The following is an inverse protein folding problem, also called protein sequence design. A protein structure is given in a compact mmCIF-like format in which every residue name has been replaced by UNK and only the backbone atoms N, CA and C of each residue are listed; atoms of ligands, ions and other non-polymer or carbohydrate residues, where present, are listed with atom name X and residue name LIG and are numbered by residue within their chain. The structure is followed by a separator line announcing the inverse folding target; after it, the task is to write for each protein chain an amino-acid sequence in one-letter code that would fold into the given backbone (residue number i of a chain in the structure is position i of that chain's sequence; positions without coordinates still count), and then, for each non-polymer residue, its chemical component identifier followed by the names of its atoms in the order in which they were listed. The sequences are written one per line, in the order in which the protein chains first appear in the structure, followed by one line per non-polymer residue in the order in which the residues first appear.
data_IF_078561341293
#
_entry.id   IF_078561341293
#
_cell.length_a   1.000
_cell.length_b   1.000
_cell.length_c   1.000
_cell.angle_alpha   90.00
_cell.angle_beta   90.00
_cell.angle_gamma   90.00
#
_symmetry.space_group_name_H-M   'P 1'
#
loop_
_entity.id
_entity.type
_entity.pdbx_description
1 polymer ?
#
# COMPACT_ATOMS: atom_id res chain seq x y z
N UNK A 1 16.54 -2.67 28.80
CA UNK A 1 16.23 -3.88 29.49
C UNK A 1 15.43 -4.76 28.61
N UNK A 2 14.30 -4.62 28.11
CA UNK A 2 13.39 -5.27 27.12
C UNK A 2 14.09 -5.97 26.22
N UNK A 3 15.46 -5.08 25.27
CA UNK A 3 16.27 -5.95 24.47
C UNK A 3 16.99 -6.88 24.26
N UNK A 4 18.01 -6.98 25.48
CA UNK A 4 18.71 -7.82 25.91
C UNK A 4 18.10 -9.18 26.38
N UNK A 5 16.78 -8.85 27.39
CA UNK A 5 15.94 -9.97 27.54
C UNK A 5 15.15 -10.85 25.95
N UNK A 6 14.71 -10.42 25.12
CA UNK A 6 14.33 -10.94 24.25
C UNK A 6 15.32 -12.13 23.31
N UNK A 7 17.07 -10.74 23.30
CA UNK A 7 17.90 -11.28 22.62
C UNK A 7 18.18 -12.91 23.59
N UNK A 8 18.06 -12.87 24.45
CA UNK A 8 18.40 -14.08 25.67
C UNK A 8 17.49 -15.52 25.10
N UNK A 9 16.12 -14.74 25.25
CA UNK A 9 15.57 -15.79 25.02
C UNK A 9 15.71 -16.59 23.32
N UNK A 10 15.97 -15.79 22.85
CA UNK A 10 16.17 -16.58 21.35
C UNK A 10 17.15 -17.23 20.88
N UNK A 11 18.26 -17.14 21.86
CA UNK A 11 19.87 -17.70 21.75
C UNK A 11 19.83 -18.66 22.92
N UNK A 12 19.71 -18.40 23.66
CA UNK A 12 19.25 -19.19 24.94
C UNK A 12 18.45 -20.42 25.75
N UNK A 13 17.75 -20.95 24.57
CA UNK A 13 16.71 -22.08 25.04
C UNK A 13 16.37 -23.24 23.65
N UNK A 14 16.09 -24.27 24.14
CA UNK A 14 16.08 -25.19 23.13
C UNK A 14 15.24 -24.93 22.09
N UNK A 15 14.36 -24.68 21.69
CA UNK A 15 13.41 -23.59 20.74
C UNK A 15 13.01 -21.92 20.71
N UNK A 16 14.10 -21.62 20.00
CA UNK A 16 14.62 -20.35 19.61
C UNK A 16 13.00 -19.60 18.90
N UNK A 17 12.59 -19.03 19.45
CA UNK A 17 11.29 -18.10 19.27
C UNK A 17 11.74 -16.69 18.11
N UNK A 18 11.50 -17.38 17.15
CA UNK A 18 11.66 -15.92 16.00
C UNK A 18 10.63 -14.76 15.94
N UNK A 19 10.80 -13.36 15.51
CA UNK A 19 9.82 -12.80 15.45
C UNK A 19 8.88 -13.20 14.27
N UNK A 20 7.67 -13.04 14.67
CA UNK A 20 6.65 -13.28 13.39
C UNK A 20 6.66 -12.83 12.19
N UNK A 21 7.67 -11.46 11.99
CA UNK A 21 7.84 -10.86 10.59
C UNK A 21 9.22 -11.98 9.66
N UNK A 22 10.03 -12.85 10.74
CA UNK A 22 10.81 -13.55 10.59
C UNK A 22 10.72 -14.62 9.62
N UNK A 23 8.96 -15.74 10.64
CA UNK A 23 8.83 -16.43 10.37
C UNK A 23 7.87 -16.39 8.91
N UNK A 24 7.25 -15.21 8.72
CA UNK A 24 6.55 -14.74 7.42
C UNK A 24 7.29 -14.57 6.34
N UNK A 25 8.01 -13.44 6.73
CA UNK A 25 9.16 -13.41 5.07
C UNK A 25 10.31 -14.72 4.88
N UNK A 26 10.66 -14.92 5.82
CA UNK A 26 12.27 -16.41 5.20
C UNK A 26 11.18 -17.59 4.95
N UNK A 27 10.17 -18.07 6.04
CA UNK A 27 9.58 -19.28 5.56
C UNK A 27 8.79 -19.50 4.17
N UNK A 28 8.11 -18.24 3.73
CA UNK A 28 7.28 -17.93 2.58
C UNK A 28 8.23 -17.78 1.29
N UNK A 29 9.39 -16.71 1.34
CA UNK A 29 10.23 -16.14 0.40
C UNK A 29 11.37 -17.19 -0.11
N UNK A 30 11.42 -18.01 0.99
CA UNK A 30 12.80 -18.91 0.81
C UNK A 30 12.69 -19.93 -0.22
N UNK A 31 11.71 -20.60 -0.40
CA UNK A 31 11.33 -21.50 -1.01
C UNK A 31 11.32 -20.86 -3.05
N UNK A 32 10.36 -19.76 -3.09
CA UNK A 32 10.14 -19.02 -3.56
C UNK A 32 11.66 -17.94 -4.07
N UNK A 33 12.70 -17.95 -3.54
CA UNK A 33 13.76 -17.16 -4.05
C UNK A 33 14.73 -17.82 -4.29
N UNK A 34 14.43 -19.63 -3.54
CA UNK A 34 15.56 -20.59 -4.30
C UNK A 34 15.03 -20.85 -5.55
N UNK A 35 13.74 -20.83 -5.87
CA UNK A 35 13.44 -21.15 -7.23
C UNK A 35 13.72 -19.88 -8.41
N UNK A 36 13.54 -18.77 -7.78
CA UNK A 36 14.07 -17.49 -8.57
C UNK A 36 15.08 -17.87 -8.95
N UNK A 37 16.40 -17.80 -7.91
CA UNK A 37 17.72 -18.35 -7.54
C UNK A 37 18.30 -19.40 -9.46
N UNK A 38 17.07 -20.66 -9.00
CA UNK A 38 17.62 -21.70 -9.92
C UNK A 38 17.08 -21.08 -11.44
N UNK A 39 16.12 -20.95 -11.36
CA UNK A 39 15.60 -19.92 -12.36
C UNK A 39 16.36 -19.23 -13.73
N UNK A 40 17.19 -18.22 -12.61
CA UNK A 40 18.38 -17.48 -13.30
C UNK A 40 19.35 -18.28 -13.73
N UNK A 41 19.78 -19.19 -13.06
CA UNK A 41 20.83 -19.63 -13.30
C UNK A 41 20.77 -20.75 -14.59
N UNK A 42 19.72 -21.17 -14.93
CA UNK A 42 19.29 -22.30 -15.56
C UNK A 42 19.11 -20.90 -16.77
N UNK A 43 18.27 -20.02 -16.86
CA UNK A 43 18.40 -18.97 -18.18
C UNK A 43 19.66 -18.46 -18.61
N UNK A 44 21.16 -18.48 -17.12
CA UNK A 44 22.05 -17.74 -18.06
C UNK A 44 22.49 -18.93 -18.54
N UNK A 45 22.51 -20.19 -18.26
CA UNK A 45 23.11 -20.85 -18.95
C UNK A 45 22.86 -22.10 -20.28
N UNK A 46 21.51 -20.97 -20.30
CA UNK A 46 20.84 -20.90 -21.48
C UNK A 46 21.61 -19.98 -23.39
N UNK A 47 21.70 -18.82 -22.17
CA UNK A 47 22.28 -17.76 -23.14
C UNK A 47 23.73 -17.59 -23.61
N UNK A 48 25.12 -18.57 -22.73
CA UNK A 48 25.92 -18.88 -22.96
C UNK A 48 26.09 -20.38 -23.79
N UNK A 49 24.97 -20.84 -24.10
CA UNK A 49 24.81 -21.82 -25.12
C UNK A 49 24.88 -21.37 -26.64
N UNK A 50 26.18 -21.95 -27.53
CA UNK A 50 26.11 -21.40 -28.67
C UNK A 50 25.31 -22.48 -29.27
N UNK A 51 23.52 -21.98 -29.21
CA UNK A 51 22.81 -23.03 -30.02
C UNK A 51 21.79 -21.64 -30.65
N UNK A 52 21.22 -21.77 -32.06
CA UNK A 52 20.82 -20.82 -32.51
C UNK A 52 19.98 -20.91 -32.02
N UNK A 53 19.18 -19.77 -32.02
CA UNK A 53 17.27 -19.77 -31.03
C UNK A 53 16.40 -19.84 -32.19
N UNK A 54 15.79 -21.41 -31.96
CA UNK A 54 14.40 -21.25 -32.91
C UNK A 54 13.27 -20.50 -32.72
N UNK A 55 12.82 -19.56 -33.76
CA UNK A 55 11.87 -18.60 -34.08
C UNK A 55 10.51 -19.29 -33.27
N UNK A 56 9.97 -18.63 -32.46
CA UNK A 56 8.81 -18.97 -31.85
C UNK A 56 7.17 -18.64 -32.89
N UNK A 57 7.60 -19.84 -33.17
CA UNK A 57 5.52 -19.49 -34.55
C UNK A 57 5.46 -21.15 -33.81
N UNK A 58 4.29 -21.31 -34.14
CA UNK A 58 2.95 -22.29 -33.93
C UNK A 58 3.38 -23.16 -34.93
N UNK A 59 4.18 -23.09 -35.86
CA UNK A 59 4.72 -23.54 -36.90
C UNK A 59 5.47 -24.91 -36.67
N UNK A 60 6.51 -24.56 -35.89
CA UNK A 60 7.55 -25.13 -35.01
C UNK A 60 7.07 -26.49 -34.34
N UNK A 61 5.86 -26.15 -33.76
CA UNK A 61 5.28 -26.94 -32.26
C UNK A 61 4.72 -27.83 -33.80
N UNK A 62 3.90 -28.20 -34.57
CA UNK A 62 3.41 -28.67 -35.05
C UNK A 62 4.71 -29.99 -36.14
N UNK A 63 5.82 -29.54 -36.33
CA UNK A 63 6.58 -30.26 -37.18
C UNK A 63 7.57 -31.08 -36.00
N UNK A 64 7.23 -31.48 -35.20
CA UNK A 64 8.10 -31.93 -33.52
C UNK A 64 7.90 -33.66 -33.82
N UNK A 65 7.58 -34.00 -35.25
CA UNK A 65 7.51 -35.42 -35.09
C UNK A 65 8.41 -36.36 -35.82
N UNK A 66 9.15 -35.51 -36.12
CA UNK A 66 10.64 -36.10 -37.41
C UNK A 66 11.89 -35.69 -36.90
N UNK A 67 12.67 -35.04 -35.89
CA UNK A 67 14.00 -34.84 -36.00
C UNK A 67 14.48 -35.89 -34.69
N UNK A 68 15.62 -36.71 -34.91
CA UNK A 68 15.92 -37.68 -33.96
C UNK A 68 16.88 -37.15 -33.56
N UNK A 69 17.07 -36.24 -32.36
CA UNK A 69 17.76 -35.90 -31.66
C UNK A 69 17.49 -36.12 -29.66
N UNK A 70 16.82 -37.08 -29.46
CA UNK A 70 15.51 -37.29 -27.93
C UNK A 70 16.14 -36.44 -26.98
N UNK A 71 17.66 -35.34 -26.62
CA UNK A 71 18.29 -34.54 -25.76
C UNK A 71 17.45 -33.25 -25.82
N UNK A 72 17.86 -32.75 -27.22
CA UNK A 72 16.93 -31.52 -27.33
C UNK A 72 15.57 -30.94 -27.08
N UNK A 73 15.03 -32.36 -27.40
CA UNK A 73 13.01 -32.37 -27.52
C UNK A 73 12.52 -32.20 -25.95
N UNK A 74 13.67 -32.84 -25.34
CA UNK A 74 13.21 -32.96 -23.43
C UNK A 74 13.68 -31.49 -22.59
N UNK A 75 14.81 -31.23 -23.07
CA UNK A 75 14.95 -29.74 -22.03
C UNK A 75 13.63 -28.70 -22.95
N UNK A 76 13.41 -28.75 -24.16
CA UNK A 76 12.25 -27.77 -24.63
C UNK A 76 10.90 -28.33 -24.25
N UNK A 77 10.48 -29.17 -24.06
CA UNK A 77 9.16 -29.73 -23.58
C UNK A 77 8.81 -29.25 -21.79
N UNK A 78 10.13 -29.61 -21.53
CA UNK A 78 10.49 -29.03 -19.90
C UNK A 78 10.45 -27.85 -19.20
N UNK A 79 11.09 -26.58 -20.54
CA UNK A 79 10.90 -25.28 -20.44
C UNK A 79 9.65 -25.01 -20.74
N UNK A 80 8.76 -25.48 -21.84
CA UNK A 80 7.27 -25.20 -21.83
C UNK A 80 5.99 -25.41 -21.48
N UNK A 81 6.66 -26.46 -20.52
CA UNK A 81 6.02 -26.82 -18.74
C UNK A 81 6.19 -25.93 -17.95
N UNK A 82 7.81 -26.00 -17.76
CA UNK A 82 8.40 -24.98 -16.50
C UNK A 82 7.18 -23.19 -16.85
N UNK A 83 7.15 -22.68 -17.75
CA UNK A 83 6.81 -21.12 -17.46
C UNK A 83 5.36 -21.13 -16.83
N UNK A 84 4.19 -21.78 -17.42
CA UNK A 84 3.11 -22.12 -16.92
C UNK A 84 2.88 -22.37 -15.43
N UNK A 85 4.12 -22.98 -15.07
CA UNK A 85 4.18 -23.74 -13.42
C UNK A 85 4.46 -22.77 -12.81
N UNK A 86 5.41 -21.60 -13.14
CA UNK A 86 6.25 -20.59 -12.49
C UNK A 86 3.89 -19.46 -12.46
N UNK A 87 4.12 -19.33 -13.21
CA UNK A 87 2.61 -18.26 -13.52
C UNK A 87 1.42 -18.85 -12.57
N UNK A 88 1.15 -20.49 -12.34
CA UNK A 88 0.34 -21.34 -11.46
C UNK A 88 1.26 -20.53 -10.28
N UNK A 89 2.25 -20.97 -9.89
CA UNK A 89 2.78 -20.51 -8.58
C UNK A 89 2.38 -19.07 -8.06
N UNK A 90 3.09 -18.92 -9.04
CA UNK A 90 3.14 -16.92 -8.57
C UNK A 90 1.18 -16.60 -8.66
N UNK A 91 0.57 -17.20 -8.76
CA UNK A 91 -0.80 -17.21 -8.73
C UNK A 91 -1.31 -17.46 -7.46
N UNK A 92 -0.74 -18.71 -6.97
CA UNK A 92 -1.38 -19.79 -6.15
C UNK A 92 -0.95 -18.89 -4.53
N UNK A 93 0.30 -18.56 -5.33
CA UNK A 93 1.26 -17.57 -4.16
C UNK A 93 0.47 -16.46 -3.86
N UNK A 94 -0.31 -15.13 -4.64
CA UNK A 94 -1.29 -15.00 -4.36
C UNK A 94 -2.21 -15.11 -3.55
N UNK A 95 -2.58 -15.96 -3.21
CA UNK A 95 -3.98 -16.45 -2.64
C UNK A 95 -3.60 -17.18 -1.87
N UNK A 96 -2.33 -17.89 -1.20
CA UNK A 96 -1.66 -18.36 -0.38
C UNK A 96 -1.83 -17.64 1.05
N UNK A 97 -1.59 -16.62 1.14
CA UNK A 97 -1.20 -15.94 2.44
C UNK A 97 -3.02 -15.81 3.26
N UNK A 98 -3.29 -16.77 4.16
CA UNK A 98 -3.43 -16.18 5.27
C UNK A 98 -2.82 -15.93 6.49
N UNK A 99 -2.77 -15.32 6.87
CA UNK A 99 -2.31 -14.29 8.44
C UNK A 99 -3.12 -14.94 9.43
N UNK A 100 -2.85 -16.07 10.49
CA UNK A 100 -3.52 -16.07 11.39
C UNK A 100 -2.89 -15.15 12.44
N UNK A 101 -3.43 -14.74 13.19
CA UNK A 101 -3.39 -13.58 14.19
C UNK A 101 -3.49 -14.99 15.24
N UNK A 102 -2.68 -15.40 16.34
CA UNK A 102 -3.00 -15.95 16.90
C UNK A 102 -4.19 -15.02 18.21
N UNK A 103 -5.39 -16.05 18.06
CA UNK A 103 -6.27 -15.24 18.93
C UNK A 103 -6.28 -15.13 20.43
N UNK A 104 -5.97 -13.93 21.24
CA UNK A 104 -5.95 -13.87 22.56
C UNK A 104 -7.21 -13.68 22.60
N UNK A 105 -7.04 -15.10 23.63
CA UNK A 105 -8.66 -15.47 24.17
C UNK A 105 -9.70 -15.03 24.82
N UNK A 106 -9.13 -13.49 25.31
CA UNK A 106 -10.18 -12.41 25.92
C UNK A 106 -10.83 -11.45 25.47
N UNK A 107 -10.99 -11.17 24.49
CA UNK A 107 -11.37 -10.02 23.94
C UNK A 107 -12.04 -9.85 22.74
N UNK A 108 -13.15 -10.14 22.19
CA UNK A 108 -13.79 -10.50 21.34
C UNK A 108 -14.54 -8.85 20.45
N UNK A 109 -13.74 -8.20 20.04
CA UNK A 109 -13.64 -7.39 18.69
C UNK A 109 -12.97 -7.93 17.61
N UNK A 110 -14.29 -7.87 16.73
CA UNK A 110 -13.68 -8.12 15.45
C UNK A 110 -12.97 -7.16 14.72
N UNK A 111 -11.37 -7.47 14.63
CA UNK A 111 -10.84 -6.67 13.71
C UNK A 111 -10.89 -6.97 12.45
N UNK A 112 -10.65 -5.69 11.69
CA UNK A 112 -11.11 -5.53 10.29
C UNK A 112 -10.21 -6.60 9.38
N UNK A 113 -10.73 -7.40 8.48
CA UNK A 113 -10.36 -8.49 7.74
C UNK A 113 -9.45 -7.83 6.96
N UNK A 114 -9.29 -6.70 6.51
CA UNK A 114 -8.22 -6.24 5.67
C UNK A 114 -6.44 -6.72 6.31
N UNK A 115 -6.63 -6.58 7.17
CA UNK A 115 -5.44 -6.60 8.23
C UNK A 115 -4.95 -8.55 8.33
N UNK A 116 -5.85 -9.50 7.61
CA UNK A 116 -5.82 -10.50 7.47
C UNK A 116 -5.78 -11.28 5.89
N UNK A 117 -6.27 -9.97 5.27
CA UNK A 117 -6.69 -10.97 3.72
C UNK A 117 -5.20 -10.66 3.07
N UNK A 118 -5.32 -11.80 2.00
CA UNK A 118 -4.25 -11.82 0.89
C UNK A 118 -4.25 -10.83 0.38
N UNK A 119 -3.16 -10.65 -0.79
CA UNK A 119 -2.66 -9.51 -1.50
C UNK A 119 -3.58 -9.18 -2.18
N UNK A 120 -4.21 -10.43 -3.25
CA UNK A 120 -5.21 -10.23 -4.24
C UNK A 120 -6.38 -10.09 -3.77
N UNK A 121 -6.82 -10.22 -2.58
CA UNK A 121 -8.11 -10.04 -1.85
C UNK A 121 -7.83 -8.31 -1.17
N UNK A 122 -6.88 -7.71 -0.84
CA UNK A 122 -6.46 -6.49 -0.63
C UNK A 122 -6.67 -5.46 -2.08
N UNK A 123 -5.87 -6.60 -3.05
CA UNK A 123 -6.11 -5.73 -4.48
C UNK A 123 -7.53 -5.40 -5.26
N UNK A 124 -8.02 -6.79 -5.01
CA UNK A 124 -9.81 -6.86 -5.30
C UNK A 124 -10.96 -6.31 -4.53
N UNK A 125 -10.67 -5.88 -3.33
CA UNK A 125 -11.54 -5.27 -2.04
C UNK A 125 -12.49 -6.42 -1.83
N UNK A 126 -12.03 -8.12 -1.88
CA UNK A 126 -12.77 -8.84 -1.87
C UNK A 126 -12.87 -9.10 -0.57
N UNK A 127 -12.17 -8.91 0.68
CA UNK A 127 -12.31 -8.70 2.24
C UNK A 127 -14.03 -8.32 2.88
N UNK A 128 -14.15 -7.56 1.35
CA UNK A 128 -15.45 -6.35 1.68
C UNK A 128 -17.14 -7.05 1.66
N UNK A 129 -16.75 -8.49 0.82
CA UNK A 129 -17.73 -9.48 0.23
C UNK A 129 -18.58 -9.80 1.55
N UNK A 130 -18.35 -10.21 2.32
CA UNK A 130 -19.10 -10.88 3.69
C UNK A 130 -19.98 -9.49 4.42
N UNK A 131 -19.65 -8.64 4.37
CA UNK A 131 -20.25 -7.12 4.96
C UNK A 131 -21.17 -6.92 3.62
N UNK A 132 -21.07 -6.72 2.48
CA UNK A 132 -22.23 -6.51 1.29
C UNK A 132 -22.94 -7.90 1.40
N UNK A 133 -22.55 -9.25 1.62
CA UNK A 133 -23.61 -9.99 1.89
C UNK A 133 -24.84 -10.32 2.71
N UNK A 134 -23.99 -9.70 4.45
CA UNK A 134 -24.74 -9.23 5.21
C UNK A 134 -25.58 -8.34 5.29
N UNK A 135 -25.39 -7.16 4.62
CA UNK A 135 -26.16 -5.98 4.81
C UNK A 135 -27.16 -6.36 3.56
N UNK A 136 -26.98 -7.28 2.22
CA UNK A 136 -28.21 -7.63 1.20
C UNK A 136 -29.36 -8.03 2.15
N UNK A 137 -28.68 -9.02 3.29
CA UNK A 137 -29.64 -10.11 3.75
C UNK A 137 -30.48 -9.63 4.93
N UNK A 138 -30.02 -8.36 5.57
CA UNK A 138 -30.59 -7.58 6.73
C UNK A 138 -29.73 -6.11 6.61
N UNK A 139 -30.67 -5.37 7.13
CA UNK A 139 -30.29 -4.17 7.21
C UNK A 139 -28.43 -4.22 8.54
N UNK A 140 -27.47 -3.32 8.01
CA UNK A 140 -26.81 -3.64 8.97
C UNK A 140 -26.65 -2.50 10.07
N UNK A 141 -25.92 -3.20 11.49
CA UNK A 141 -26.39 -2.41 12.41
C UNK A 141 -24.85 -1.98 13.25
N UNK A 142 -24.31 -0.98 13.78
CA UNK A 142 -23.30 -0.47 14.52
C UNK A 142 -22.20 -1.88 14.85
N UNK A 143 -23.32 -2.98 15.81
CA UNK A 143 -22.40 -4.31 16.40
C UNK A 143 -22.22 -5.17 15.08
N UNK A 144 -22.04 -4.81 13.87
CA UNK A 144 -21.80 -5.66 12.19
C UNK A 144 -20.27 -4.75 11.86
N UNK A 145 -20.26 -3.76 12.37
CA UNK A 145 -18.57 -3.46 12.23
C UNK A 145 -17.85 -3.33 12.62
N UNK A 146 -16.83 -4.02 11.61
CA UNK A 146 -14.98 -3.67 12.61
C UNK A 146 -14.65 -2.94 13.05
N UNK A 147 -13.79 -3.00 14.14
CA UNK A 147 -13.04 -2.06 15.04
C UNK A 147 -12.04 -1.39 13.63
N UNK A 148 -12.16 -0.07 13.91
CA UNK A 148 -11.11 0.63 12.84
C UNK A 148 -9.69 0.40 13.48
N UNK A 149 -8.62 0.22 12.97
CA UNK A 149 -7.01 -0.06 13.02
C UNK A 149 -6.52 1.28 13.70
N UNK A 150 -5.70 1.10 14.28
CA UNK A 150 -4.98 2.02 15.69
C UNK A 150 -4.96 3.44 14.41
N UNK A 151 -4.15 3.34 13.60
CA UNK A 151 -4.25 4.30 12.96
C UNK A 151 -5.09 5.31 12.27
N UNK A 152 -6.37 4.73 12.39
CA UNK A 152 -7.34 5.48 12.22
C UNK A 152 -8.34 5.81 13.56
N UNK A 153 -7.40 5.24 14.72
CA UNK A 153 -8.25 6.02 15.51
C UNK A 153 -7.70 7.35 15.95
N UNK A 154 -8.67 8.53 16.37
CA UNK A 154 -8.73 9.60 16.71
C UNK A 154 -7.51 9.96 17.46
N UNK A 155 -7.38 9.29 18.79
CA UNK A 155 -6.21 9.32 19.99
C UNK A 155 -4.92 9.27 19.37
N UNK A 156 -4.65 8.07 18.33
CA UNK A 156 -3.44 8.18 18.07
C UNK A 156 -3.01 9.48 17.21
N UNK A 157 -3.87 9.89 16.47
CA UNK A 157 -3.65 10.38 15.24
C UNK A 157 -3.28 12.00 16.10
N UNK A 158 -4.27 12.30 17.17
CA UNK A 158 -4.34 13.91 17.81
C UNK A 158 -2.87 13.94 18.45
N UNK A 159 -2.45 12.55 19.00
CA UNK A 159 -0.85 12.99 19.43
C UNK A 159 0.11 13.49 18.94
N UNK A 160 -0.29 12.47 17.61
CA UNK A 160 1.24 12.72 16.23
C UNK A 160 1.25 14.48 15.97
N UNK A 161 -0.24 14.66 15.82
CA UNK A 161 -0.63 16.01 15.45
C UNK A 161 -0.39 17.13 16.69
N UNK A 162 -0.65 16.86 18.23
CA UNK A 162 -0.37 17.97 18.90
C UNK A 162 0.83 18.23 19.21
N UNK A 163 1.69 17.21 18.79
CA UNK A 163 3.71 17.29 18.98
C UNK A 163 3.82 18.07 17.84
N UNK A 164 3.33 18.42 17.03
CA UNK A 164 3.58 19.66 15.41
C UNK A 164 2.90 20.76 16.21
N UNK A 165 2.03 20.62 16.45
CA UNK A 165 0.83 21.79 16.83
C UNK A 165 1.48 22.50 18.29
N UNK A 166 1.70 22.29 19.65
CA UNK A 166 2.54 22.35 20.48
C UNK A 166 3.66 22.91 20.28
N UNK A 167 4.39 23.16 19.07
CA UNK A 167 5.82 22.79 19.01
C UNK A 167 6.01 24.41 18.49
N UNK A 168 4.69 24.63 17.54
CA UNK A 168 4.52 25.72 16.99
C UNK A 168 4.25 26.81 17.79
N UNK A 169 4.14 26.80 18.80
CA UNK A 169 4.06 28.25 19.78
C UNK A 169 5.19 28.59 20.05
N UNK A 170 5.38 30.49 20.12
CA UNK A 170 6.40 30.42 20.44
C UNK A 170 6.58 30.66 21.80
N UNK A 171 8.20 29.60 21.85
CA UNK A 171 8.34 29.46 23.42
C UNK A 171 8.64 30.67 24.27
N UNK A 172 7.76 30.98 25.24
CA UNK A 172 8.15 31.95 26.14
C UNK A 172 9.57 31.86 26.68
N UNK A 173 10.14 32.98 26.19
CA UNK A 173 11.73 33.35 26.82
C UNK A 173 11.11 33.72 28.60
N UNK A 174 11.42 32.95 29.51
CA UNK A 174 11.10 33.07 30.51
C UNK A 174 12.29 33.86 30.74
N UNK A 175 12.97 34.95 31.07
CA UNK A 175 13.93 35.75 31.25
C UNK A 175 14.43 35.52 32.87
N UNK A 176 15.60 34.99 33.02
CA UNK A 176 16.11 35.19 34.97
C UNK A 176 15.75 36.18 35.66
N UNK A 177 14.88 36.45 36.15
CA UNK A 177 14.86 37.59 37.02
C UNK A 177 16.40 37.51 38.18
N UNK A 178 17.51 38.36 37.36
CA UNK A 178 18.48 38.87 38.26
C UNK A 178 18.31 39.90 38.95
N UNK A 179 18.02 40.28 39.59
CA UNK A 179 18.28 41.34 41.07
C UNK A 179 17.74 43.01 40.22
N UNK A 180 17.48 43.74 41.09
CA UNK A 180 17.47 44.96 40.70
C UNK A 180 16.58 45.78 40.11
N UNK A 181 15.12 46.82 40.61
CA UNK A 181 14.98 47.94 40.66
C UNK A 181 14.83 48.16 38.37
N UNK A 182 13.80 47.76 38.33
CA UNK A 182 13.86 47.82 36.47
C UNK A 182 12.40 48.24 36.26
N UNK A 183 12.18 49.91 35.57
CA UNK A 183 10.80 50.61 35.25
C UNK A 183 10.44 49.24 34.57
N UNK A 184 8.47 49.33 35.43
CA UNK A 184 8.11 48.32 34.26
C UNK A 184 7.80 48.80 33.07
N UNK A 185 8.44 48.62 32.12
CA UNK A 185 7.70 49.17 30.57
C UNK A 185 7.29 48.47 30.37
N UNK A 186 5.97 48.38 30.55
CA UNK A 186 4.85 47.73 30.38
C UNK A 186 4.86 47.19 28.81
N UNK A 187 5.64 45.79 28.64
CA UNK A 187 6.17 45.43 27.38
C UNK A 187 4.72 45.00 26.88
N UNK A 188 4.38 45.87 25.76
CA UNK A 188 2.44 45.70 25.08
C UNK A 188 2.47 44.19 24.92
N UNK A 189 1.78 43.95 25.05
CA UNK A 189 1.15 42.44 25.36
C UNK A 189 0.98 42.16 23.79
N UNK A 190 1.76 41.67 23.31
CA UNK A 190 1.89 41.44 21.56
C UNK A 190 1.00 40.12 21.83
N UNK A 191 -0.52 39.88 22.02
CA UNK A 191 -0.94 39.18 21.70
C UNK A 191 -0.50 37.98 20.94
N UNK A 192 0.38 37.25 21.80
CA UNK A 192 0.99 36.33 20.63
C UNK A 192 0.17 35.27 19.62
N UNK A 193 -0.40 35.58 19.01
CA UNK A 193 -0.97 34.88 18.14
C UNK A 193 -0.80 33.64 17.88
N UNK A 194 -1.86 32.78 18.34
CA UNK A 194 -1.78 31.07 17.92
C UNK A 194 -1.54 30.88 16.64
N UNK A 195 -0.54 29.86 16.56
CA UNK A 195 -0.18 29.57 15.07
C UNK A 195 -1.90 28.78 14.37
N UNK A 196 -1.79 28.95 13.08
CA UNK A 196 -2.48 28.61 12.26
C UNK A 196 -2.54 26.88 12.29
N UNK A 197 -3.82 26.12 12.68
CA UNK A 197 -3.59 24.67 12.44
C UNK A 197 -3.24 24.18 10.87
N UNK A 198 -3.41 24.81 9.92
CA UNK A 198 -3.19 24.54 8.47
C UNK A 198 -1.35 24.13 8.49
N UNK A 199 -0.48 24.64 9.17
CA UNK A 199 0.71 23.86 8.85
C UNK A 199 1.36 23.33 10.10
N UNK A 200 1.04 23.26 11.13
CA UNK A 200 1.18 21.87 11.62
C UNK A 200 0.75 20.34 11.15
N UNK A 201 -0.72 20.79 10.77
CA UNK A 201 -1.23 19.62 10.03
C UNK A 201 -0.72 18.95 8.92
N UNK A 202 -0.10 19.89 8.03
CA UNK A 202 0.60 19.74 6.81
C UNK A 202 1.71 18.78 6.80
N UNK A 203 2.34 19.34 8.66
CA UNK A 203 3.47 19.28 8.49
C UNK A 203 3.56 17.25 9.94
N UNK A 204 2.07 17.05 10.14
CA UNK A 204 1.72 16.30 10.83
C UNK A 204 1.19 14.72 9.18
N UNK A 205 1.27 15.24 8.51
CA UNK A 205 0.52 14.33 7.15
C UNK A 205 0.96 14.34 6.38
N UNK A 206 2.52 15.04 5.70
CA UNK A 206 2.63 15.78 4.15
C UNK A 206 3.63 14.39 3.84
N UNK A 207 4.86 13.54 4.52
CA UNK A 207 5.11 12.23 3.77
C UNK A 207 4.26 11.24 3.17
N UNK A 208 2.65 11.25 3.81
CA UNK A 208 1.54 10.62 3.51
C UNK A 208 1.20 11.41 1.95
N UNK A 209 1.11 12.50 2.01
CA UNK A 209 0.43 12.99 0.90
C UNK A 209 1.12 12.99 -0.27
N UNK A 210 2.48 13.29 -0.04
CA UNK A 210 3.50 13.64 -1.27
C UNK A 210 3.05 12.04 -1.65
N UNK A 211 3.79 10.58 -0.95
CA UNK A 211 3.73 9.74 -1.61
C UNK A 211 2.12 9.22 -2.11
N UNK A 212 0.99 9.47 -1.84
CA UNK A 212 -0.04 9.98 -2.83
C UNK A 212 -0.23 10.54 -3.40
N UNK A 213 0.24 11.14 -3.58
CA UNK A 213 0.02 12.80 -4.72
C UNK A 213 1.10 12.08 -6.05
N UNK A 214 2.07 11.39 -5.86
CA UNK A 214 3.30 10.63 -6.75
C UNK A 214 2.17 9.29 -7.19
N UNK A 215 1.64 8.27 -6.28
CA UNK A 215 0.93 7.43 -6.79
C UNK A 215 -0.20 7.81 -7.98
N UNK A 216 -0.66 9.48 -7.16
CA UNK A 216 -1.95 9.34 -7.92
C UNK A 216 -1.51 10.14 -9.49
N UNK A 217 -0.18 10.58 -9.85
CA UNK A 217 0.52 11.29 -10.69
C UNK A 217 0.74 10.03 -11.57
N UNK A 218 1.47 8.87 -11.16
CA UNK A 218 1.75 7.84 -11.91
C UNK A 218 0.51 7.07 -12.67
N UNK A 219 -0.61 7.08 -11.60
CA UNK A 219 -2.28 6.39 -12.26
C UNK A 219 -2.31 7.22 -13.42
N UNK A 220 -2.38 8.27 -13.65
CA UNK A 220 -2.72 9.60 -14.66
C UNK A 220 -1.70 9.56 -15.92
N UNK A 221 -0.38 9.04 -15.42
CA UNK A 221 0.71 8.89 -16.77
C UNK A 221 0.63 7.76 -17.54
N UNK A 222 -0.02 6.47 -16.68
CA UNK A 222 -0.13 5.47 -17.16
C UNK A 222 -1.59 5.83 -18.60
N UNK A 223 -2.55 6.50 -17.80
CA UNK A 223 -3.98 6.55 -19.18
C UNK A 223 -3.33 7.20 -20.05
N UNK A 224 -2.10 7.96 -20.35
CA UNK A 224 -1.68 8.67 -21.60
C UNK A 224 -1.40 7.22 -22.57
N UNK A 225 -0.85 6.14 -21.74
CA UNK A 225 -0.53 5.09 -22.62
C UNK A 225 -1.85 4.79 -24.02
N UNK A 226 -2.77 5.08 -23.61
CA UNK A 226 -3.75 4.71 -24.22
C UNK A 226 -3.78 5.27 -25.32
N UNK A 227 -4.12 6.41 -25.63
CA UNK A 227 -4.04 7.25 -27.28
C UNK A 227 -2.73 6.33 -28.03
N UNK A 228 -1.33 6.46 -27.56
CA UNK A 228 -0.28 6.00 -28.29
C UNK A 228 -0.61 4.56 -28.84
N UNK A 229 -1.19 3.90 -27.93
CA UNK A 229 -1.55 2.27 -28.64
C UNK A 229 -2.31 2.60 -29.63
N UNK A 230 -3.65 3.29 -29.36
CA UNK A 230 -4.64 3.28 -30.40
C UNK A 230 -4.21 3.56 -31.00
N UNK A 231 -3.18 4.83 -31.48
CA UNK A 231 -2.47 5.18 -32.64
C UNK A 231 -1.46 3.85 -33.49
N UNK A 232 -0.62 3.50 -33.14
CA UNK A 232 -0.12 2.22 -33.55
C UNK A 232 -0.97 0.85 -34.09
N UNK A 233 -2.00 0.63 -33.42
CA UNK A 233 -3.47 0.00 -33.55
C UNK A 233 -3.91 0.31 -35.11
N UNK A 234 -4.18 1.61 -35.02
CA UNK A 234 -5.02 2.26 -36.30
C UNK A 234 -3.85 2.47 -37.46
N UNK A 235 -3.03 2.47 -36.79
CA UNK A 235 -1.38 2.43 -38.33
C UNK A 235 -1.02 1.15 -38.88
N UNK A 236 -1.34 -0.10 -38.01
CA UNK A 236 -1.47 -1.28 -38.05
C UNK A 236 -2.30 -1.28 -38.97
N UNK A 237 -3.67 -1.06 -38.94
CA UNK A 237 -5.27 -1.64 -39.16
C UNK A 237 -5.28 -0.92 -40.87
N UNK A 238 -4.25 0.17 -41.24
CA UNK A 238 -4.03 0.90 -42.16
C UNK A 238 -3.20 0.69 -43.77
N UNK A 239 -2.14 -0.58 -42.86
CA UNK A 239 -1.28 -1.47 -44.06
C UNK A 239 -1.24 -2.75 -44.16
N UNK A 240 -1.78 -3.32 -44.80
CA UNK A 240 -2.15 -5.19 -45.10
C UNK A 240 -1.26 -5.67 -45.30
N UNK A 241 0.09 -5.18 -45.11
CA UNK A 241 1.58 -5.91 -45.67
C UNK A 241 1.57 -6.54 -44.38
N UNK A 242 1.29 -5.69 -43.08
CA UNK A 242 1.49 -5.98 -41.67
C UNK A 242 1.95 -7.53 -41.08
N UNK A 243 2.12 -8.50 -40.28
CA UNK A 243 1.81 -9.81 -39.63
C UNK A 243 0.85 -9.51 -38.74
N UNK A 244 -0.25 -10.15 -38.71
CA UNK A 244 -1.57 -10.01 -38.16
C UNK A 244 -1.50 -10.51 -36.14
N UNK A 245 -0.31 -10.99 -35.89
CA UNK A 245 0.18 -11.52 -34.61
C UNK A 245 0.37 -10.11 -33.72
N UNK A 246 0.88 -8.96 -34.48
CA UNK A 246 0.69 -7.35 -34.13
C UNK A 246 -0.69 -6.89 -33.53
N UNK A 247 -1.46 -7.30 -34.21
CA UNK A 247 -2.75 -6.84 -33.88
C UNK A 247 -3.06 -7.83 -33.10
N UNK A 248 -3.08 -8.40 -32.55
CA UNK A 248 -3.18 -9.71 -31.19
C UNK A 248 -2.52 -8.90 -30.07
N UNK A 249 -1.37 -8.30 -30.26
CA UNK A 249 -0.44 -7.69 -29.19
C UNK A 249 -1.17 -6.32 -29.12
N UNK A 250 -1.64 -5.46 -30.14
CA UNK A 250 -1.87 -4.68 -29.59
C UNK A 250 -3.49 -4.20 -28.76
N UNK A 251 -4.17 -5.52 -29.20
CA UNK A 251 -5.18 -5.76 -28.57
C UNK A 251 -5.46 -6.30 -27.20
N UNK A 252 -4.41 -6.95 -26.65
CA UNK A 252 -4.26 -7.43 -25.38
C UNK A 252 -3.46 -6.19 -24.46
N UNK A 253 -2.48 -5.54 -25.11
CA UNK A 253 -2.03 -3.99 -24.60
C UNK A 253 -2.83 -3.17 -24.29
N UNK A 254 -4.12 -2.50 -25.06
CA UNK A 254 -5.16 -1.76 -25.12
C UNK A 254 -6.11 -2.63 -24.13
N UNK A 255 -6.67 -4.00 -23.56
CA UNK A 255 -7.01 -4.48 -22.73
C UNK A 255 -6.39 -4.57 -21.45
N UNK A 256 -4.85 -5.17 -21.21
CA UNK A 256 -4.14 -5.07 -20.11
C UNK A 256 -4.12 -3.51 -19.38
N UNK A 257 -4.03 -2.22 -20.38
CA UNK A 257 -3.96 -1.23 -20.08
C UNK A 257 -4.89 -0.28 -19.10
N UNK A 258 -6.17 -0.52 -20.05
CA UNK A 258 -7.12 0.02 -19.03
C UNK A 258 -7.48 -1.33 -17.86
N UNK A 259 -7.16 -2.05 -17.84
CA UNK A 259 -7.07 -3.09 -16.65
C UNK A 259 -6.17 -2.49 -15.54
N UNK A 260 -4.85 -2.26 -15.59
CA UNK A 260 -3.84 -1.70 -14.88
C UNK A 260 -4.32 -0.47 -14.47
N UNK A 261 -4.94 1.02 -15.80
CA UNK A 261 -5.25 1.98 -15.38
C UNK A 261 -6.72 2.30 -14.19
N UNK A 262 -7.53 1.16 -14.31
CA UNK A 262 -8.53 1.25 -13.50
C UNK A 262 -8.23 0.52 -12.17
N UNK A 263 -7.74 -0.05 -12.16
CA UNK A 263 -6.83 -0.37 -10.70
C UNK A 263 -6.14 0.47 -9.84
N UNK A 264 -5.01 0.42 -10.11
CA UNK A 264 -4.32 2.10 -9.98
C UNK A 264 -5.03 3.46 -9.30
N UNK A 265 -5.80 3.36 -10.39
CA UNK A 265 -6.90 5.04 -10.07
C UNK A 265 -7.81 4.45 -8.92
N UNK A 266 -8.78 3.68 -9.05
CA UNK A 266 -9.05 2.69 -7.77
C UNK A 266 -8.08 3.03 -6.52
N UNK A 267 -7.11 2.18 -6.67
CA UNK A 267 -6.61 2.26 -5.14
C UNK A 267 -5.99 3.47 -4.99
N UNK A 268 -5.78 4.31 -5.74
CA UNK A 268 -5.19 5.99 -5.70
C UNK A 268 -6.48 7.00 -5.26
N UNK A 269 -7.39 6.18 -5.55
CA UNK A 269 -8.94 7.16 -4.76
C UNK A 269 -8.87 6.68 -3.69
N UNK A 270 -8.93 5.76 -3.73
CA UNK A 270 -9.16 4.82 -1.88
C UNK A 270 -8.12 5.36 -0.97
N UNK A 271 -7.23 5.17 -1.50
CA UNK A 271 -6.10 5.96 -0.21
C UNK A 271 -6.42 6.87 -0.08
N UNK A 272 -6.85 8.09 -1.20
CA UNK A 272 -6.85 9.76 -0.74
C UNK A 272 -7.98 10.08 -0.24
N UNK A 273 -9.15 8.72 -0.43
CA UNK A 273 -10.19 9.53 0.72
C UNK A 273 -9.82 8.73 2.05
N UNK A 274 -9.13 7.72 2.63
CA UNK A 274 -8.79 7.26 3.71
C UNK A 274 -7.83 8.16 4.27
N UNK A 275 -7.05 8.85 3.58
CA UNK A 275 -6.22 10.04 4.24
C UNK A 275 -6.92 11.45 4.70
N UNK A 276 -8.07 11.73 3.71
CA UNK A 276 -8.69 12.64 3.81
C UNK A 276 -9.64 12.63 5.46
N UNK A 277 -10.27 11.59 5.69
CA UNK A 277 -11.21 10.61 6.69
C UNK A 277 -10.27 11.06 8.15
N UNK A 278 -8.72 10.55 8.12
CA UNK A 278 -7.99 10.68 9.04
C UNK A 278 -7.72 11.84 9.40
N UNK A 279 -7.60 13.07 8.38
CA UNK A 279 -7.14 14.67 8.64
C UNK A 279 -8.66 15.24 9.08
N UNK A 280 -9.90 15.22 8.49
CA UNK A 280 -10.78 15.36 9.14
C UNK A 280 -11.66 15.18 10.60
N UNK A 281 -11.43 13.83 10.79
CA UNK A 281 -11.42 13.69 12.20
C UNK A 281 -10.13 14.21 13.22
N UNK A 282 -9.31 13.98 13.31
CA UNK A 282 -8.07 15.14 13.73
C UNK A 282 -8.71 16.77 13.35
N UNK A 283 -9.10 17.12 12.59
CA UNK A 283 -9.49 18.73 12.60
C UNK A 283 -10.91 18.99 13.89
N UNK A 284 -11.77 17.94 13.08
CA UNK A 284 -13.26 17.90 14.04
C UNK A 284 -12.60 17.73 15.68
N UNK A 285 -12.19 16.40 16.40
CA UNK A 285 -11.40 16.35 17.73
C UNK A 285 -10.82 17.69 17.78
N UNK A 286 -9.88 18.19 17.08
CA UNK A 286 -9.25 19.21 17.82
C UNK A 286 -10.10 21.08 18.31
N UNK A 287 -11.17 21.23 17.38
CA UNK A 287 -11.63 22.05 17.08
C UNK A 287 -13.09 22.01 18.57
N UNK A 288 -13.20 20.77 18.46
CA UNK A 288 -14.05 19.75 19.67
C UNK A 288 -13.36 20.29 20.88
N UNK A 289 -12.17 19.87 20.94
CA UNK A 289 -11.23 20.47 22.60
C UNK A 289 -11.50 21.86 22.63
N UNK A 290 -10.90 22.77 21.62
CA UNK A 290 -10.71 24.09 21.55
C UNK A 290 -12.00 24.76 21.96
N UNK A 291 -13.28 24.64 21.42
CA UNK A 291 -14.72 25.21 21.65
C UNK A 291 -14.81 24.59 23.73
N UNK A 292 -14.40 23.54 23.84
CA UNK A 292 -14.52 22.92 25.24
C UNK A 292 -14.02 24.16 26.33
N UNK A 293 -12.58 24.34 25.65
CA UNK A 293 -11.52 25.38 26.96
C UNK A 293 -11.61 27.09 26.61
N UNK A 294 -12.65 27.56 25.48
CA UNK A 294 -12.90 28.53 25.42
C UNK A 294 -13.46 29.66 26.21
N UNK A 295 -13.15 30.46 26.01
CA UNK A 295 -13.27 31.81 27.18
C UNK A 295 -14.78 32.25 27.07
N UNK A 296 -15.26 33.17 28.36
CA UNK A 296 -16.66 33.45 27.69
C UNK A 296 -16.53 34.63 26.17
N UNK A 297 -15.79 35.40 26.49
CA UNK A 297 -15.03 36.25 25.08
C UNK A 297 -14.75 35.96 24.21
N UNK A 298 -14.16 34.72 23.99
CA UNK A 298 -13.77 34.21 22.61
C UNK A 298 -14.99 33.17 22.29
N UNK A 299 -16.10 32.75 23.17
CA UNK A 299 -17.09 32.41 23.29
C UNK A 299 -18.37 33.37 22.69
N UNK A 300 -18.31 34.56 22.91
CA UNK A 300 -19.10 35.79 22.17
C UNK A 300 -18.88 36.10 21.29
N UNK A 301 -17.91 35.76 20.41
CA UNK A 301 -16.85 36.37 19.04
C UNK A 301 -17.33 35.49 18.40
N UNK A 302 -17.90 34.04 18.43
CA UNK A 302 -18.41 32.85 17.23
C UNK A 302 -20.35 32.64 17.94
N UNK A 303 -20.97 32.70 16.66
CA UNK A 303 -22.19 32.41 16.85
C UNK A 303 -21.99 30.78 16.52
N UNK A 304 -22.92 29.59 17.48
CA UNK A 304 -22.88 28.11 17.03
C UNK A 304 -22.65 27.81 15.97
N UNK A 305 -23.56 28.82 14.95
CA UNK A 305 -22.98 27.53 13.40
C UNK A 305 -22.22 28.55 12.62
N UNK A 306 -21.17 29.43 13.43
CA UNK A 306 -19.94 29.67 12.35
C UNK A 306 -18.97 28.54 13.11
#
# INVERSE_FOLDING_TARGET
YSYNKDLDITWNTENPDFTQCFHDTTLTWTPCAIFWVLSTIETYRIIQSKRVPLSWTFLNITKFEGINEKTTDLVFITQMAYCPIIICQFILSCFADTIVTIKDRNYKVEECPRNRASILSILTFWWVNPLVRLGHKRPLTLMDMWSPNEEFITEYNLKNFNRHYYKSYPKSRIFPISGSNFNVVRQKNEIKRSPGILMPLMKTYWRFVIVLVLFRLSSALITFINPTVLDWFITFMSDPSQPIWRGFLYCFALLGQLMLSSLVSTHSMYYSQLMRLKMRACISNTIYKKSLVLSTDGRKSFTIGE
#
